data_IF_016918379145
#
_entry.id   IF_016918379145
#
_cell.length_a   1.000
_cell.length_b   1.000
_cell.length_c   1.000
_cell.angle_alpha   90.00
_cell.angle_beta   90.00
_cell.angle_gamma   90.00
#
_symmetry.space_group_name_H-M   'P 1'
#
loop_
_entity.id
_entity.type
_entity.pdbx_description
1 polymer ?
#
# COMPACT_ATOMS: atom_id res chain seq x y z
N UNK A 1 -3.57 21.64 2.78
CA UNK A 1 -2.66 20.86 3.41
C UNK A 1 -3.17 19.59 2.97
N UNK A 2 -4.71 18.83 3.10
CA UNK A 2 -4.81 17.88 2.50
C UNK A 2 -4.48 17.31 1.49
N UNK A 3 -4.47 18.04 0.07
CA UNK A 3 -4.35 17.96 -1.31
C UNK A 3 -2.63 17.77 -1.30
N UNK A 4 -2.07 18.01 -0.43
CA UNK A 4 -0.26 17.96 -0.41
C UNK A 4 -0.36 16.97 0.00
N UNK A 5 -0.52 16.51 1.12
CA UNK A 5 -0.51 15.13 1.81
C UNK A 5 -1.38 13.70 0.88
N UNK A 6 -2.35 14.14 0.24
CA UNK A 6 -2.15 13.11 -0.95
C UNK A 6 -1.74 12.75 -2.38
N UNK A 7 -0.79 13.70 -2.75
CA UNK A 7 0.18 13.70 -3.66
C UNK A 7 1.19 13.07 -3.18
N UNK A 8 1.63 13.42 -1.78
CA UNK A 8 2.17 12.57 -1.40
C UNK A 8 2.53 11.35 -1.38
N UNK A 9 1.03 11.26 -0.67
CA UNK A 9 0.96 9.71 -0.52
C UNK A 9 0.86 8.90 -1.96
N UNK A 10 0.56 9.32 -2.65
CA UNK A 10 0.61 8.60 -4.19
C UNK A 10 1.88 8.52 -4.79
N UNK A 11 2.36 9.64 -4.75
CA UNK A 11 3.93 9.45 -4.93
C UNK A 11 5.19 8.54 -4.46
N UNK A 12 4.55 8.34 -2.81
CA UNK A 12 5.45 7.36 -2.33
C UNK A 12 5.41 6.14 -2.31
N UNK A 13 3.76 5.71 -2.76
CA UNK A 13 3.20 4.15 -3.52
C UNK A 13 4.20 4.27 -4.90
N UNK A 14 3.89 5.68 -5.44
CA UNK A 14 4.28 5.18 -6.79
C UNK A 14 6.24 4.52 -6.68
N UNK A 15 6.81 5.21 -5.72
CA UNK A 15 8.53 4.86 -5.73
C UNK A 15 8.42 3.26 -5.39
N UNK A 16 7.20 2.95 -4.24
CA UNK A 16 7.27 1.72 -3.40
C UNK A 16 7.30 0.52 -4.73
N UNK A 17 6.06 1.23 -5.93
CA UNK A 17 5.76 0.43 -6.89
C UNK A 17 7.20 0.04 -7.47
N UNK A 18 8.13 0.63 -7.52
CA UNK A 18 9.15 1.41 -9.29
C UNK A 18 10.18 0.14 -8.73
N UNK A 19 10.16 0.22 -7.11
CA UNK A 19 11.75 0.58 -6.49
C UNK A 19 11.44 -1.15 -5.79
N UNK A 20 10.10 -1.59 -5.91
CA UNK A 20 9.76 -3.09 -4.89
C UNK A 20 9.48 -3.51 -5.54
N UNK A 21 8.07 -2.92 -5.80
CA UNK A 21 6.72 -3.85 -6.79
C UNK A 21 7.25 -4.10 -8.20
N UNK A 22 7.93 -3.69 -9.72
CA UNK A 22 8.08 -4.27 -10.37
C UNK A 22 9.54 -4.80 -10.27
N UNK A 23 10.64 -4.96 -9.34
CA UNK A 23 11.61 -6.21 -9.54
C UNK A 23 11.11 -7.34 -8.67
N UNK A 24 10.60 -7.14 -8.36
CA UNK A 24 9.68 -8.61 -7.73
C UNK A 24 8.51 -9.20 -8.42
N UNK A 25 7.78 -8.64 -9.41
CA UNK A 25 6.95 -8.84 -10.26
C UNK A 25 8.20 -9.50 -11.61
N UNK A 26 9.02 -8.79 -11.84
CA UNK A 26 10.09 -9.33 -12.87
C UNK A 26 10.60 -10.77 -12.82
N UNK A 27 11.35 -10.93 -10.89
CA UNK A 27 11.67 -12.04 -10.41
C UNK A 27 10.48 -13.36 -10.91
N UNK A 28 9.18 -13.30 -10.28
CA UNK A 28 8.01 -13.65 -9.90
C UNK A 28 7.89 -14.34 -11.47
N UNK A 29 8.03 -13.73 -12.69
CA UNK A 29 7.14 -13.74 -14.10
C UNK A 29 8.08 -14.30 -14.47
N UNK A 30 9.75 -14.63 -14.64
CA UNK A 30 10.86 -15.44 -14.68
C UNK A 30 10.95 -16.85 -14.36
N UNK A 31 10.21 -16.25 -13.21
CA UNK A 31 10.52 -18.12 -12.49
C UNK A 31 9.67 -18.72 -12.42
N UNK A 32 7.49 -18.23 -12.53
CA UNK A 32 6.56 -18.70 -12.44
C UNK A 32 6.26 -18.61 -13.86
N UNK A 33 5.54 -19.55 -14.73
CA UNK A 33 5.14 -19.23 -15.72
C UNK A 33 3.54 -19.82 -15.35
N UNK A 34 2.75 -18.92 -16.11
CA UNK A 34 1.11 -18.59 -15.76
C UNK A 34 0.83 -16.96 -15.77
N UNK A 35 -0.59 -16.89 -16.11
CA UNK A 35 -1.47 -15.64 -16.76
C UNK A 35 -1.93 -14.68 -14.80
N UNK A 36 -2.40 -16.12 -14.50
CA UNK A 36 -2.60 -15.39 -13.16
C UNK A 36 -2.18 -15.38 -11.61
N UNK A 37 -1.21 -16.65 -11.71
CA UNK A 37 -0.17 -16.59 -10.78
C UNK A 37 0.93 -15.80 -10.29
N UNK A 38 1.42 -15.49 -11.36
CA UNK A 38 2.91 -14.50 -11.10
C UNK A 38 2.11 -12.92 -10.68
N UNK A 39 1.35 -12.48 -10.94
CA UNK A 39 0.45 -11.19 -10.79
C UNK A 39 -0.02 -11.28 -9.07
N UNK A 40 -0.62 -12.46 -8.28
CA UNK A 40 -1.07 -12.43 -7.13
C UNK A 40 0.32 -12.91 -6.46
N UNK A 41 1.27 -14.06 -6.70
CA UNK A 41 2.40 -13.79 -5.83
C UNK A 41 2.93 -12.49 -6.09
N UNK A 42 2.78 -11.60 -6.91
CA UNK A 42 4.01 -10.53 -6.79
C UNK A 42 2.93 -9.64 -5.95
N UNK A 43 2.13 -9.70 -5.89
CA UNK A 43 1.10 -8.95 -4.95
C UNK A 43 1.12 -9.14 -3.90
N UNK A 44 1.17 -10.45 -3.35
CA UNK A 44 1.85 -11.03 -2.06
C UNK A 44 3.02 -10.78 -1.43
N UNK A 45 4.03 -10.73 -2.12
CA UNK A 45 4.97 -10.53 -2.08
C UNK A 45 5.52 -9.11 -1.26
N UNK A 46 5.04 -8.37 -2.20
CA UNK A 46 4.93 -6.82 -1.99
C UNK A 46 4.03 -6.35 -0.88
N UNK A 47 2.73 -6.97 -0.88
CA UNK A 47 1.90 -7.09 0.79
C UNK A 47 3.02 -6.99 1.97
N UNK A 48 3.42 -8.37 1.94
CA UNK A 48 4.49 -8.81 2.91
C UNK A 48 6.16 -7.91 3.33
N UNK A 49 6.57 -7.13 2.03
CA UNK A 49 7.44 -6.36 2.55
C UNK A 49 6.97 -4.84 2.89
N UNK A 50 5.31 -4.70 2.59
CA UNK A 50 4.92 -3.59 3.13
C UNK A 50 4.85 -3.41 4.79
N UNK A 51 4.09 -5.04 5.20
CA UNK A 51 3.95 -5.10 6.72
C UNK A 51 5.15 -5.19 7.30
N UNK A 52 6.09 -5.86 6.89
CA UNK A 52 7.36 -6.13 7.57
C UNK A 52 8.01 -4.27 7.75
N UNK A 53 8.34 -3.48 6.67
CA UNK A 53 8.65 -2.26 6.21
C UNK A 53 7.71 -1.60 7.59
N UNK A 54 6.17 -1.24 7.77
CA UNK A 54 5.74 -0.80 8.62
C UNK A 54 5.87 -1.08 9.70
N UNK A 55 6.38 -2.30 10.37
CA UNK A 55 6.74 -2.75 11.50
C UNK A 55 7.94 -2.55 12.04
N UNK A 56 9.02 -2.40 11.29
CA UNK A 56 10.34 -2.70 11.37
C UNK A 56 11.12 -0.98 11.43
N UNK A 57 10.27 -0.33 10.41
CA UNK A 57 10.90 0.90 10.31
C UNK A 57 10.19 2.06 10.93
N UNK A 58 9.53 2.04 11.98
CA UNK A 58 8.39 3.14 12.73
C UNK A 58 7.32 3.38 11.80
N UNK A 59 6.57 2.80 10.75
CA UNK A 59 5.27 2.80 10.14
C UNK A 59 5.76 3.45 8.97
N UNK A 60 6.70 3.21 7.89
CA UNK A 60 7.79 3.79 7.20
C UNK A 60 8.35 2.55 5.76
N UNK A 61 7.53 2.56 4.56
CA UNK A 61 8.16 1.93 3.21
C UNK A 61 9.09 2.80 2.79
N UNK A 62 9.90 2.30 2.10
CA UNK A 62 11.10 3.46 1.22
C UNK A 62 10.36 4.06 0.76
N UNK A 63 9.58 4.09 0.18
CA UNK A 63 8.57 5.81 -0.59
C UNK A 63 8.20 6.75 0.53
N UNK A 64 7.68 5.99 1.12
CA UNK A 64 7.22 6.98 2.74
C UNK A 64 8.23 7.36 3.37
N UNK A 65 9.23 6.76 3.48
CA UNK A 65 10.88 7.27 3.87
C UNK A 65 11.14 8.70 3.38
N UNK A 66 10.69 8.00 1.70
CA UNK A 66 11.33 9.75 1.37
C UNK A 66 10.20 10.90 0.81
N UNK A 67 9.26 10.40 1.17
CA UNK A 67 8.39 11.62 1.36
C UNK A 67 7.70 11.76 2.93
N UNK A 68 8.41 11.99 3.90
CA UNK A 68 8.62 11.94 4.95
C UNK A 68 7.09 11.89 5.56
N UNK A 69 6.75 10.74 5.26
CA UNK A 69 5.18 10.66 5.98
C UNK A 69 5.56 9.26 6.41
N UNK A 70 4.70 8.57 7.54
CA UNK A 70 4.52 7.57 8.30
C UNK A 70 2.98 6.83 8.57
N UNK A 71 2.79 6.16 8.43
CA UNK A 71 1.86 5.30 8.96
C UNK A 71 1.86 5.58 11.25
N UNK A 72 0.77 5.76 11.40
CA UNK A 72 0.48 5.94 12.94
C UNK A 72 -0.88 4.95 13.17
N UNK A 73 -0.85 4.14 13.70
CA UNK A 73 -2.03 3.54 14.13
C UNK A 73 -2.71 4.14 15.21
N UNK A 74 -3.60 4.22 14.75
CA UNK A 74 -4.92 4.69 15.96
C UNK A 74 -4.73 3.88 17.11
N UNK A 75 -4.88 2.25 17.17
CA UNK A 75 -4.76 1.14 18.05
C UNK A 75 -3.81 0.44 18.70
N UNK A 76 -2.92 1.29 17.97
CA UNK A 76 -1.41 0.15 18.21
C UNK A 76 -1.25 -1.56 18.13
N UNK A 77 -2.13 -1.83 16.96
CA UNK A 77 -1.96 -3.58 17.09
C UNK A 77 -1.76 -3.82 15.37
N UNK A 78 -0.46 -4.40 15.92
CA UNK A 78 0.13 -5.17 14.40
C UNK A 78 -0.66 -5.70 13.62
N UNK A 79 -2.14 -6.25 13.94
CA UNK A 79 -3.49 -7.30 13.31
C UNK A 79 -3.72 -6.02 12.49
N UNK A 80 -4.17 -4.82 12.93
CA UNK A 80 -4.84 -3.62 11.86
C UNK A 80 -3.87 -3.41 11.04
N UNK A 81 -2.72 -3.21 11.08
CA UNK A 81 -1.46 -2.65 10.02
C UNK A 81 -1.69 -3.81 9.06
N UNK A 82 -1.35 -5.00 9.76
CA UNK A 82 -1.21 -6.11 8.58
C UNK A 82 -2.59 -6.03 7.65
N UNK A 83 -3.90 -5.91 8.34
CA UNK A 83 -5.13 -6.03 7.58
C UNK A 83 -5.17 -4.87 6.34
N UNK A 84 -4.71 -3.68 7.06
CA UNK A 84 -4.46 -2.82 6.13
C UNK A 84 -3.58 -2.71 5.02
N UNK A 85 -2.58 -3.25 4.80
CA UNK A 85 -1.71 -3.81 3.89
C UNK A 85 -1.68 -5.26 2.92
N UNK A 86 -2.73 -6.22 3.18
CA UNK A 86 -3.14 -7.54 2.76
C UNK A 86 -4.75 -7.37 1.86
N UNK A 87 -5.85 -6.22 2.55
CA UNK A 87 -6.20 -5.41 1.68
C UNK A 87 -6.31 -4.84 0.28
N UNK A 88 -4.99 -4.15 0.60
CA UNK A 88 -4.31 -3.58 -1.03
C UNK A 88 -3.84 -5.37 -2.25
N UNK A 89 -3.82 -6.57 -1.49
CA UNK A 89 -3.64 -7.24 -2.30
C UNK A 89 -4.99 -7.61 -3.91
N UNK A 90 -6.56 -6.91 -2.83
CA UNK A 90 -7.74 -6.48 -3.88
C UNK A 90 -7.47 -5.56 -5.05
N UNK A 91 -6.59 -4.63 -4.89
CA UNK A 91 -6.12 -3.74 -5.92
C UNK A 91 -5.20 -4.41 -7.03
N UNK A 92 -4.63 -5.98 -6.76
CA UNK A 92 -4.24 -6.42 -8.05
C UNK A 92 -4.42 -7.71 -8.63
N UNK A 93 -5.93 -7.67 -8.54
CA UNK A 93 -7.15 -8.53 -9.27
C UNK A 93 -7.35 -7.70 -10.32
N UNK A 94 -6.83 -8.08 -11.59
CA UNK A 94 -7.38 -7.89 -12.79
C UNK A 94 -9.24 -7.50 -12.93
N UNK A 95 -9.35 -5.77 -13.52
CA UNK A 95 -10.93 -5.96 -13.28
C UNK A 95 -11.43 -5.13 -12.22
N UNK A 96 -11.18 -6.14 -11.28
CA UNK A 96 -11.64 -5.73 -9.58
C UNK A 96 -10.82 -4.50 -9.51
N UNK A 97 -9.70 -4.90 -9.18
CA UNK A 97 -8.82 -4.03 -8.61
C UNK A 97 -8.86 -2.10 -8.98
N UNK A 98 -9.19 -2.17 -10.65
CA UNK A 98 -9.55 -0.60 -10.69
C UNK A 98 -10.48 -0.24 -10.56
N UNK A 99 -11.99 -1.14 -9.97
CA UNK A 99 -12.60 -0.48 -9.45
C UNK A 99 -12.64 -0.42 -8.01
N UNK A 100 -12.16 -1.09 -7.06
CA UNK A 100 -11.99 -0.99 -5.99
C UNK A 100 -10.86 0.26 -5.28
N UNK A 101 -10.27 0.22 -6.64
CA UNK A 101 -8.68 1.70 -6.52
C UNK A 101 -9.62 2.82 -6.84
N UNK A 102 -10.42 3.04 -8.02
CA UNK A 102 -11.33 3.73 -7.88
C UNK A 102 -12.53 4.22 -6.58
N UNK A 103 -13.42 3.35 -6.24
CA UNK A 103 -13.64 3.59 -4.86
C UNK A 103 -12.93 4.40 -4.05
N UNK A 104 -11.41 3.54 -3.36
CA UNK A 104 -10.95 4.25 -2.68
C UNK A 104 -10.69 5.17 -2.81
N UNK A 105 -10.39 5.53 -3.85
CA UNK A 105 -10.07 7.69 -4.26
C UNK A 105 -11.21 8.33 -4.13
N UNK A 106 -12.71 8.02 -4.32
CA UNK A 106 -13.61 8.50 -4.23
C UNK A 106 -13.35 8.48 -2.68
N UNK A 107 -13.53 7.38 -1.59
CA UNK A 107 -13.43 7.62 -0.55
C UNK A 107 -12.94 8.39 0.51
N UNK A 108 -11.51 9.01 -0.27
CA UNK A 108 -10.78 10.00 0.03
C UNK A 108 -11.35 11.39 -0.19
N UNK A 109 -11.83 11.66 -1.39
CA UNK A 109 -12.17 12.91 -1.48
C UNK A 109 -13.61 12.98 -1.01
N UNK A 110 -14.24 12.11 -0.42
CA UNK A 110 -15.38 12.28 1.09
C UNK A 110 -15.40 12.43 2.24
N UNK A 111 -14.32 11.57 2.75
CA UNK A 111 -13.82 10.77 4.04
C UNK A 111 -12.54 11.26 4.59
N UNK A 112 -11.66 11.86 3.42
CA UNK A 112 -10.26 12.26 3.84
C UNK A 112 -9.82 11.04 3.74
N UNK A 113 -9.93 9.78 3.58
CA UNK A 113 -9.42 8.18 4.28
C UNK A 113 -9.80 7.40 2.92
N UNK A 114 -8.43 6.45 2.18
CA UNK A 114 -8.86 5.62 1.59
C UNK A 114 -9.48 4.54 2.45
N UNK A 115 -10.15 3.69 1.79
CA UNK A 115 -10.76 2.62 1.84
C UNK A 115 -10.09 1.16 3.11
N UNK A 116 -8.29 0.81 2.64
CA UNK A 116 -7.75 0.22 3.20
C UNK A 116 -7.72 1.15 4.59
N UNK A 117 -7.28 2.60 4.68
CA UNK A 117 -7.32 3.24 5.80
C UNK A 117 -8.42 2.77 6.88
N UNK A 118 -9.46 3.42 6.55
CA UNK A 118 -10.96 2.87 7.60
C UNK A 118 -10.77 1.63 7.86
N UNK A 119 -10.70 0.66 6.82
CA UNK A 119 -10.64 -0.76 7.59
C UNK A 119 -9.56 -1.11 8.79
N UNK A 120 -8.83 -0.79 8.15
CA UNK A 120 -7.22 -0.57 9.17
C UNK A 120 -7.05 0.00 10.04
N UNK A 121 -8.34 1.01 10.55
CA UNK A 121 -8.43 2.30 11.69
C UNK A 121 -6.76 2.75 11.78
N UNK A 122 -6.28 3.04 10.59
CA UNK A 122 -5.10 3.55 10.34
C UNK A 122 -5.22 5.24 10.35
N UNK A 123 -4.16 6.24 10.55
CA UNK A 123 -3.76 7.30 10.27
C UNK A 123 -2.71 7.77 9.77
N UNK A 124 -2.36 8.58 8.62
CA UNK A 124 -1.00 9.14 7.89
C UNK A 124 -0.71 10.09 8.42
N UNK A 125 0.42 10.58 9.04
CA UNK A 125 0.65 11.91 9.32
C UNK A 125 2.20 12.18 8.69
N UNK A 126 2.75 13.49 8.88
CA UNK A 126 3.54 13.79 8.55
C UNK A 126 4.51 13.24 9.88
N UNK A 127 5.73 13.11 9.05
CA UNK A 127 7.25 13.28 10.37
C UNK A 127 7.66 14.34 10.07
N UNK A 128 7.65 15.43 11.40
CA UNK A 128 8.36 16.56 11.75
C UNK A 128 9.77 16.32 12.06
#
# INVERSE_FOLDING_TARGET
>A
MKYLLFIQRILATMIDLIIVYIPISFIVNVVVTGYFTPTILSGVLFTIYSVVAIHSFQGQTIGKYFAKIQVIDVGKSMMNDSIREVIKLIYFIPFLGLIVGGLSIGCYFIQGKFLHDIIGKSKVSMNG
#
